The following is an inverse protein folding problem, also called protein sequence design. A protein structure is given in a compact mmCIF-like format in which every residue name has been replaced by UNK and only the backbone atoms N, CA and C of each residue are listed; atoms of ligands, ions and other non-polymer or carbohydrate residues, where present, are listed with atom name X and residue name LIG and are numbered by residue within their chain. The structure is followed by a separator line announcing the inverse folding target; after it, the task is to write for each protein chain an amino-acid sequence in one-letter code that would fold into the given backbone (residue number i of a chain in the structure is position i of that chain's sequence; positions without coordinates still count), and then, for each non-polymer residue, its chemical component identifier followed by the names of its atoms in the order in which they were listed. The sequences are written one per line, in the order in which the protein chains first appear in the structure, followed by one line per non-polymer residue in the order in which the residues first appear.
data_IF_511101919101
#
_entry.id   IF_511101919101
#
_cell.length_a   1.000
_cell.length_b   1.000
_cell.length_c   1.000
_cell.angle_alpha   90.00
_cell.angle_beta   90.00
_cell.angle_gamma   90.00
#
_symmetry.space_group_name_H-M   'P 1'
#
loop_
_entity.id
_entity.type
_entity.pdbx_description
1 polymer ?
#
# COMPACT_ATOMS: atom_id res chain seq x y z
N UNK A 1 7.01 -27.01 -23.61
CA UNK A 1 7.16 -27.80 -24.70
C UNK A 1 6.15 -29.13 -24.81
N UNK A 2 6.02 -29.93 -25.26
CA UNK A 2 6.02 -31.64 -24.84
C UNK A 2 6.60 -31.99 -24.53
N UNK A 3 6.82 -33.06 -23.03
CA UNK A 3 7.91 -33.38 -22.43
C UNK A 3 8.59 -32.81 -21.41
N UNK A 4 8.44 -31.37 -21.56
CA UNK A 4 8.79 -30.83 -20.49
C UNK A 4 8.36 -31.35 -18.91
N UNK A 5 9.10 -31.04 -17.58
CA UNK A 5 8.54 -31.05 -16.50
C UNK A 5 7.58 -29.94 -16.18
N UNK A 6 6.17 -30.10 -16.11
CA UNK A 6 4.81 -29.68 -15.13
C UNK A 6 5.87 -28.82 -14.01
N UNK A 7 6.00 -29.41 -12.93
CA UNK A 7 6.64 -28.95 -12.04
C UNK A 7 7.82 -27.59 -12.32
N UNK A 8 8.32 -28.12 -13.02
CA UNK A 8 9.79 -27.10 -13.46
C UNK A 8 9.20 -25.79 -14.17
N UNK A 9 7.81 -26.44 -15.35
CA UNK A 9 7.79 -25.19 -15.99
C UNK A 9 6.43 -24.13 -15.46
N UNK A 10 5.90 -24.56 -14.39
CA UNK A 10 5.34 -23.96 -13.06
C UNK A 10 5.82 -23.56 -12.27
N UNK A 11 6.81 -24.06 -12.24
CA UNK A 11 7.64 -23.02 -10.84
C UNK A 11 7.33 -23.89 -9.45
N UNK A 12 6.61 -24.97 -9.13
CA UNK A 12 5.75 -25.78 -8.19
C UNK A 12 6.91 -26.19 -7.13
N UNK A 13 8.26 -26.10 -7.31
CA UNK A 13 9.12 -26.71 -6.29
C UNK A 13 9.20 -25.56 -5.59
N UNK A 14 8.49 -25.18 -4.25
CA UNK A 14 8.05 -24.00 -3.45
C UNK A 14 7.57 -24.35 -2.46
N UNK A 15 7.81 -23.78 -1.49
CA UNK A 15 7.46 -23.99 -0.62
C UNK A 15 6.35 -22.71 0.27
N UNK A 16 5.66 -23.09 0.43
CA UNK A 16 4.25 -21.91 0.88
C UNK A 16 3.65 -22.19 2.71
N UNK A 17 3.89 -21.25 3.37
CA UNK A 17 3.67 -21.80 4.66
C UNK A 17 1.98 -20.64 4.69
N UNK A 18 1.21 -21.43 5.78
CA UNK A 18 0.05 -20.59 5.82
C UNK A 18 -0.12 -19.99 7.59
N UNK A 19 0.49 -19.46 7.83
CA UNK A 19 0.80 -18.89 9.23
C UNK A 19 -0.72 -18.05 9.97
N UNK A 20 -1.12 -18.91 11.14
CA UNK A 20 -2.60 -18.04 12.13
C UNK A 20 -1.71 -17.33 12.82
N UNK A 21 -1.79 -15.85 13.06
CA UNK A 21 -1.39 -15.05 13.64
C UNK A 21 -2.70 -14.28 14.88
N UNK A 22 -2.00 -13.94 15.75
CA UNK A 22 -2.76 -13.63 16.82
C UNK A 22 -3.09 -12.19 16.74
N UNK A 23 -4.39 -11.41 17.27
CA UNK A 23 -4.54 -10.02 16.74
C UNK A 23 -3.63 -9.00 17.16
N UNK A 24 -2.62 -9.30 18.44
CA UNK A 24 -1.36 -8.75 18.59
C UNK A 24 0.04 -8.62 18.03
N UNK A 25 -0.50 -9.44 17.19
CA UNK A 25 1.19 -9.72 16.22
C UNK A 25 0.74 -8.74 15.07
N UNK A 26 0.80 -8.00 14.92
CA UNK A 26 0.39 -6.86 13.27
C UNK A 26 1.98 -6.99 12.94
N UNK A 27 2.93 -6.92 13.72
CA UNK A 27 4.32 -6.96 13.35
C UNK A 27 4.47 -8.26 12.25
N UNK A 28 3.83 -9.26 12.43
CA UNK A 28 4.63 -10.55 11.93
C UNK A 28 3.40 -10.24 10.44
N UNK A 29 2.47 -9.05 10.03
CA UNK A 29 1.70 -9.05 8.64
C UNK A 29 2.66 -8.94 7.46
N UNK A 30 3.73 -9.44 7.57
CA UNK A 30 5.20 -9.40 6.51
C UNK A 30 6.35 -10.20 6.65
N UNK A 31 6.76 -10.79 5.48
CA UNK A 31 7.92 -11.55 5.22
C UNK A 31 9.04 -11.00 6.14
N UNK A 32 9.76 -9.82 6.22
CA UNK A 32 10.59 -9.41 7.46
C UNK A 32 9.65 -9.38 8.71
N UNK A 33 8.72 -8.97 9.00
CA UNK A 33 8.38 -9.42 10.25
C UNK A 33 8.03 -10.63 10.85
N UNK A 34 7.75 -12.01 9.94
CA UNK A 34 8.22 -13.16 10.23
C UNK A 34 9.58 -13.71 10.43
N UNK A 35 10.55 -12.86 9.68
CA UNK A 35 12.03 -13.25 9.31
C UNK A 35 12.48 -13.13 10.96
N UNK A 36 12.19 -11.67 11.41
CA UNK A 36 12.38 -11.23 12.50
C UNK A 36 11.65 -12.76 13.83
N UNK A 37 10.95 -12.88 13.62
CA UNK A 37 10.61 -13.67 14.77
C UNK A 37 10.80 -15.53 14.76
N UNK A 38 11.91 -15.64 13.58
CA UNK A 38 12.03 -16.94 13.33
C UNK A 38 13.32 -16.56 13.65
N UNK A 39 14.14 -15.80 13.07
CA UNK A 39 15.41 -15.22 13.89
C UNK A 39 15.82 -15.35 15.54
N UNK A 40 14.48 -14.40 16.04
CA UNK A 40 14.28 -14.39 17.46
C UNK A 40 14.11 -16.32 18.18
N UNK A 41 13.50 -16.75 17.58
CA UNK A 41 12.92 -18.18 17.82
C UNK A 41 13.93 -19.00 17.63
N UNK A 42 14.55 -19.09 16.70
CA UNK A 42 15.70 -20.03 16.47
C UNK A 42 17.22 -19.47 16.35
N UNK A 43 17.20 -18.27 17.09
CA UNK A 43 18.83 -17.97 17.04
C UNK A 43 19.82 -17.81 15.64
N UNK A 44 18.32 -18.32 14.63
CA UNK A 44 18.91 -17.84 12.83
C UNK A 44 19.70 -16.66 12.36
N UNK A 45 20.57 -16.42 12.08
CA UNK A 45 20.95 -15.37 10.99
C UNK A 45 19.71 -14.39 10.33
N UNK A 46 19.23 -13.54 10.31
CA UNK A 46 18.78 -12.73 9.46
C UNK A 46 19.51 -11.77 8.18
N UNK A 47 19.56 -12.15 7.02
CA UNK A 47 19.78 -11.25 6.05
C UNK A 47 18.53 -10.29 5.36
N UNK A 48 18.93 -9.14 5.98
CA UNK A 48 18.14 -8.20 4.73
C UNK A 48 17.98 -8.38 3.34
N UNK A 49 16.98 -8.19 2.36
CA UNK A 49 17.49 -8.14 0.96
C UNK A 49 17.93 -6.38 1.05
N UNK A 50 18.99 -6.61 -0.45
CA UNK A 50 19.71 -5.43 0.00
C UNK A 50 18.99 -4.09 -0.90
N UNK A 51 18.64 -3.54 -0.14
CA UNK A 51 17.93 -2.07 -0.72
C UNK A 51 18.97 -1.16 -1.16
N UNK A 52 19.04 -1.27 -2.60
CA UNK A 52 19.68 -0.34 -3.13
C UNK A 52 18.68 1.21 -3.46
N UNK A 53 19.30 2.67 -2.57
CA UNK A 53 18.72 3.96 -3.88
C UNK A 53 18.61 3.93 -4.68
N UNK A 54 17.76 4.14 -5.38
CA UNK A 54 17.31 4.46 -6.49
C UNK A 54 17.72 5.82 -6.92
N UNK A 55 18.78 6.38 -7.69
CA UNK A 55 18.55 7.93 -8.29
C UNK A 55 17.27 8.89 -8.19
N UNK A 56 17.55 9.62 -8.05
CA UNK A 56 16.62 10.49 -7.96
C UNK A 56 16.73 10.79 -9.70
N UNK A 57 15.54 10.66 -10.63
CA UNK A 57 15.83 11.93 -11.97
C UNK A 57 15.62 13.08 -12.45
N UNK A 58 14.49 13.30 -11.21
CA UNK A 58 13.88 14.87 -10.95
C UNK A 58 14.08 15.10 -9.75
N UNK A 59 13.60 16.84 -9.54
CA UNK A 59 13.93 17.54 -8.14
C UNK A 59 12.26 18.03 -7.57
N UNK A 60 11.14 17.17 -8.16
CA UNK A 60 10.22 17.79 -8.39
C UNK A 60 9.23 16.80 -7.00
N UNK A 61 8.58 17.77 -6.28
CA UNK A 61 7.89 17.71 -4.68
C UNK A 61 6.54 18.02 -5.50
N UNK A 62 5.47 17.19 -5.09
CA UNK A 62 4.27 17.95 -4.70
C UNK A 62 3.96 18.22 -2.88
N UNK A 63 3.59 19.06 -2.73
CA UNK A 63 3.19 19.68 -1.69
C UNK A 63 2.34 18.59 -0.83
N UNK A 64 2.82 18.40 0.69
CA UNK A 64 2.19 17.72 1.41
C UNK A 64 1.67 18.54 2.62
N UNK A 65 1.19 18.63 3.82
CA UNK A 65 1.11 18.82 4.92
C UNK A 65 0.28 18.09 5.64
N UNK A 66 0.62 18.31 6.91
CA UNK A 66 -0.13 17.34 8.20
C UNK A 66 -0.70 18.15 9.03
N UNK A 67 -1.74 18.46 9.04
CA UNK A 67 -2.53 19.20 9.81
C UNK A 67 -3.05 18.61 11.18
N UNK A 68 -3.01 17.14 11.04
CA UNK A 68 -3.55 16.07 12.34
C UNK A 68 -2.20 15.12 12.11
N UNK A 69 -1.31 15.73 13.21
CA UNK A 69 0.21 14.82 13.75
C UNK A 69 -0.51 14.47 15.00
N UNK A 70 -1.26 13.80 15.57
CA UNK A 70 -1.50 13.26 16.62
C UNK A 70 -2.18 11.91 15.18
N UNK A 71 -2.39 11.71 14.30
CA UNK A 71 -2.87 10.88 13.80
C UNK A 71 -1.97 10.46 12.57
N UNK A 72 -0.98 11.55 12.05
CA UNK A 72 -0.21 11.40 10.81
C UNK A 72 1.12 11.43 11.21
N UNK A 73 1.96 10.80 11.68
CA UNK A 73 3.50 10.77 12.12
C UNK A 73 4.26 11.21 11.64
N UNK A 74 3.81 10.77 10.07
CA UNK A 74 5.20 10.83 9.04
C UNK A 74 4.61 10.69 7.69
N UNK A 75 4.94 11.85 6.96
CA UNK A 75 4.36 11.29 5.29
C UNK A 75 5.27 11.29 4.30
N UNK A 76 5.68 10.37 3.92
CA UNK A 76 6.49 10.40 2.80
C UNK A 76 5.74 10.32 1.07
N UNK A 77 6.26 11.24 0.11
CA UNK A 77 5.75 11.10 -1.31
C UNK A 77 7.28 11.07 -2.12
N UNK A 78 6.78 10.35 -3.28
CA UNK A 78 7.61 10.54 -4.45
C UNK A 78 6.97 10.69 -5.94
N UNK A 79 6.90 12.25 -6.51
CA UNK A 79 6.92 12.17 -7.56
C UNK A 79 7.23 11.18 -8.49
N UNK A 80 6.71 10.39 -10.14
CA UNK A 80 7.52 9.55 -10.53
C UNK A 80 6.58 10.16 -11.98
N UNK A 81 7.45 10.26 -12.84
CA UNK A 81 6.97 10.89 -14.24
C UNK A 81 6.73 9.82 -15.56
N UNK A 82 6.30 9.67 -16.67
CA UNK A 82 6.47 8.87 -17.61
C UNK A 82 5.97 7.29 -17.00
N UNK A 83 5.45 7.08 -16.50
CA UNK A 83 5.28 5.87 -16.19
C UNK A 83 4.45 4.87 -17.28
N UNK A 84 4.16 3.52 -17.31
CA UNK A 84 3.40 3.20 -18.21
C UNK A 84 2.49 1.89 -17.26
N UNK A 85 1.47 2.82 -16.84
CA UNK A 85 0.69 1.92 -16.36
C UNK A 85 -0.03 0.44 -16.96
N UNK A 86 0.36 -0.01 -18.24
CA UNK A 86 -0.25 -0.69 -18.75
C UNK A 86 0.99 -2.13 -18.74
N UNK A 87 2.09 -1.72 -18.14
CA UNK A 87 3.51 -2.06 -18.39
C UNK A 87 2.99 -3.73 -17.34
N UNK A 88 3.50 -4.53 -18.07
CA UNK A 88 2.98 -6.41 -17.04
C UNK A 88 3.77 -6.05 -15.94
N UNK A 89 3.32 -7.02 -14.76
CA UNK A 89 3.63 -6.99 -13.55
C UNK A 89 4.94 -8.14 -14.07
N UNK A 90 6.14 -7.51 -13.47
CA UNK A 90 7.40 -9.20 -13.63
C UNK A 90 6.57 -10.20 -13.26
N UNK A 91 7.33 -11.73 -14.13
CA UNK A 91 6.49 -12.79 -13.57
C UNK A 91 6.97 -13.17 -12.26
N UNK A 92 8.00 -12.85 -12.15
CA UNK A 92 8.98 -13.40 -10.04
C UNK A 92 7.71 -12.49 -9.27
N UNK A 93 7.16 -11.31 -9.87
CA UNK A 93 6.61 -10.64 -8.30
C UNK A 93 5.64 -10.77 -8.56
N UNK A 94 4.62 -10.94 -9.39
CA UNK A 94 3.26 -12.03 -9.80
C UNK A 94 2.59 -13.41 -9.21
N UNK A 95 4.24 -13.84 -9.39
CA UNK A 95 4.02 -15.53 -8.76
C UNK A 95 4.03 -15.21 -7.03
N UNK A 96 4.74 -14.52 -6.74
CA UNK A 96 4.97 -14.22 -5.09
C UNK A 96 3.73 -13.21 -4.32
N UNK A 97 2.89 -12.60 -5.17
CA UNK A 97 1.76 -12.13 -4.95
C UNK A 97 0.77 -13.55 -5.00
N UNK A 98 0.60 -14.26 -6.18
CA UNK A 98 -0.39 -15.01 -5.93
C UNK A 98 -0.36 -16.31 -4.87
N UNK A 99 1.31 -16.73 -4.75
CA UNK A 99 1.42 -17.70 -3.28
C UNK A 99 0.87 -16.65 -2.69
N UNK A 100 1.28 -15.72 -2.05
CA UNK A 100 0.61 -14.90 -0.99
C UNK A 100 -0.89 -14.54 -0.90
N UNK A 101 -1.49 -14.97 -1.85
CA UNK A 101 -2.81 -14.72 -1.92
C UNK A 101 -3.24 -13.76 -1.99
N UNK A 102 -2.23 -12.93 -2.81
CA UNK A 102 -2.66 -11.48 -3.00
C UNK A 102 -3.63 -11.91 -5.35
N UNK A 103 -4.23 -11.02 -5.84
CA UNK A 103 -4.45 -11.42 -6.64
C UNK A 103 -3.42 -9.81 -7.54
N UNK A 104 -2.81 -10.28 -8.42
CA UNK A 104 -2.20 -9.61 -9.44
C UNK A 104 -3.28 -8.36 -10.13
N UNK A 105 -2.96 -7.05 -9.82
CA UNK A 105 -4.39 -6.44 -10.85
C UNK A 105 -3.13 -5.60 -11.91
N UNK A 106 -2.48 -4.65 -11.75
CA UNK A 106 -1.27 -3.90 -12.10
C UNK A 106 -0.22 -3.82 -11.64
N UNK A 107 0.79 -3.25 -12.97
CA UNK A 107 2.38 -3.11 -12.09
C UNK A 107 1.80 -2.25 -10.79
N UNK A 108 1.41 -1.15 -11.11
CA UNK A 108 1.39 0.33 -10.03
C UNK A 108 0.97 -0.59 -8.75
N UNK A 109 -0.16 -1.34 -8.73
CA UNK A 109 -0.84 -1.87 -7.78
C UNK A 109 0.07 -3.32 -6.69
N UNK A 110 0.61 -3.84 -7.64
CA UNK A 110 1.07 -5.12 -7.35
C UNK A 110 2.87 -4.69 -6.80
N UNK A 111 3.41 -3.40 -7.32
CA UNK A 111 4.35 -3.05 -6.59
C UNK A 111 4.25 -2.51 -5.31
N UNK A 112 3.40 -1.88 -4.68
CA UNK A 112 2.73 -1.89 -3.71
C UNK A 112 2.02 -2.80 -2.49
N UNK A 113 1.67 -3.76 -3.12
CA UNK A 113 1.14 -5.10 -2.88
C UNK A 113 2.31 -5.58 -2.18
N UNK A 114 3.56 -5.80 -3.30
CA UNK A 114 4.64 -6.54 -2.72
C UNK A 114 5.39 -6.01 -1.76
N UNK A 115 5.48 -4.57 -1.96
CA UNK A 115 6.02 -4.28 -0.67
C UNK A 115 5.38 -3.97 0.62
N UNK A 116 4.25 -3.85 0.59
CA UNK A 116 3.75 -3.91 2.10
C UNK A 116 3.52 -5.48 2.62
N UNK A 117 4.18 -6.82 2.18
CA UNK A 117 3.96 -8.08 1.68
C UNK A 117 5.24 -8.50 2.74
N UNK A 118 6.16 -7.38 1.33
CA UNK A 118 7.61 -7.82 1.84
C UNK A 118 8.16 -7.65 3.02
N UNK A 119 7.93 -5.54 3.35
CA UNK A 119 8.72 -5.04 4.30
C UNK A 119 7.28 -5.23 5.47
N UNK A 120 6.25 -5.03 5.16
CA UNK A 120 5.20 -4.52 6.15
C UNK A 120 5.10 -3.11 6.13
N UNK A 121 5.31 -2.74 4.76
CA UNK A 121 4.84 -0.84 4.60
C UNK A 121 3.95 -0.94 3.61
N UNK A 122 2.42 -0.73 3.57
CA UNK A 122 1.47 -0.33 3.03
C UNK A 122 2.13 1.03 2.24
N UNK A 123 1.66 0.98 1.12
CA UNK A 123 2.09 1.88 0.07
C UNK A 123 0.76 2.62 -0.62
N UNK A 124 0.60 3.50 -1.22
CA UNK A 124 -0.36 4.35 -1.70
C UNK A 124 -0.16 4.54 -2.89
N UNK A 125 -0.63 4.55 -4.62
CA UNK A 125 -0.47 5.52 -5.92
C UNK A 125 -1.82 6.19 -6.21
N UNK A 126 -1.36 7.74 -6.37
CA UNK A 126 -2.10 8.82 -7.01
C UNK A 126 -2.00 8.61 -8.06
N UNK A 127 -2.82 9.03 -9.19
CA UNK A 127 -2.99 9.51 -10.63
C UNK A 127 -2.48 11.16 -9.96
N UNK A 128 -1.25 11.98 -10.40
CA UNK A 128 -0.61 13.16 -9.96
C UNK A 128 -1.98 13.94 -10.60
N UNK A 129 -1.84 13.85 -11.91
CA UNK A 129 -2.54 14.57 -12.60
C UNK A 129 -4.12 14.77 -12.09
N UNK A 130 -4.83 13.98 -11.18
CA UNK A 130 -5.87 13.87 -11.05
C UNK A 130 -6.24 14.95 -9.37
N UNK A 131 -5.43 14.86 -8.81
CA UNK A 131 -4.70 15.24 -7.70
C UNK A 131 -4.88 17.31 -7.85
N UNK A 132 -5.75 17.77 -7.08
CA UNK A 132 -5.59 19.17 -6.99
C UNK A 132 -5.19 19.93 -5.74
N UNK A 133 -3.89 20.55 -6.28
CA UNK A 133 -3.01 21.44 -5.24
C UNK A 133 -2.46 20.23 -4.14
N UNK A 134 -2.56 21.00 -3.21
CA UNK A 134 -1.42 20.13 -1.66
C UNK A 134 -2.48 18.74 -1.23
N UNK A 135 -1.53 17.94 -0.88
CA UNK A 135 -2.35 16.85 -0.34
C UNK A 135 -2.25 17.38 1.31
N UNK A 136 -2.95 17.37 2.04
CA UNK A 136 -2.53 17.11 3.57
C UNK A 136 -3.51 16.06 4.24
N UNK A 137 -2.63 15.73 5.75
CA UNK A 137 -3.40 15.04 6.57
C UNK A 137 -4.14 15.28 7.71
N UNK A 138 -5.53 15.17 7.63
CA UNK A 138 -6.41 15.89 8.69
C UNK A 138 -7.68 14.97 9.03
N UNK A 139 -8.16 15.32 10.11
CA UNK A 139 -9.25 14.57 10.25
C UNK A 139 -10.63 15.22 9.41
N UNK A 140 -11.48 14.65 9.06
CA UNK A 140 -12.46 14.55 8.40
C UNK A 140 -13.55 15.64 9.19
N UNK A 141 -14.34 16.10 8.25
CA UNK A 141 -15.45 16.83 8.17
C UNK A 141 -16.86 16.55 8.48
N UNK A 142 -17.67 16.90 8.96
CA UNK A 142 -19.22 16.59 9.25
C UNK A 142 -19.88 16.62 8.16
N UNK A 143 -20.16 15.92 7.22
CA UNK A 143 -20.75 16.15 6.00
C UNK A 143 -19.91 16.08 4.90
N UNK A 144 -18.88 15.45 5.05
CA UNK A 144 -18.22 14.95 3.77
C UNK A 144 -18.25 13.52 3.65
N UNK A 145 -18.19 13.30 2.08
CA UNK A 145 -18.16 12.02 1.78
C UNK A 145 -17.29 11.74 0.81
N UNK A 146 -16.78 10.54 0.95
CA UNK A 146 -15.71 9.73 0.06
C UNK A 146 -15.83 8.52 -0.90
N UNK A 147 -16.12 8.35 -2.15
CA UNK A 147 -16.20 7.57 -2.86
C UNK A 147 -14.94 6.36 -2.64
N UNK A 148 -14.46 5.21 -1.91
CA UNK A 148 -13.66 4.62 -1.98
C UNK A 148 -13.26 3.79 -2.89
N UNK A 149 -12.03 2.89 -3.26
CA UNK A 149 -11.68 2.20 -4.36
C UNK A 149 -12.83 0.65 -4.47
N UNK A 150 -13.37 0.64 -3.23
CA UNK A 150 -14.26 -0.49 -3.58
C UNK A 150 -15.71 0.20 -3.98
N UNK A 151 -15.35 1.03 -4.38
CA UNK A 151 -16.85 1.53 -4.70
C UNK A 151 -18.20 2.12 -4.16
N UNK A 152 -17.66 1.48 -2.71
CA UNK A 152 -18.54 2.24 -1.18
C UNK A 152 -18.73 3.80 -1.41
N UNK A 153 -19.48 4.45 -0.81
CA UNK A 153 -19.36 5.57 -0.54
C UNK A 153 -19.76 5.76 0.66
N UNK A 154 -18.70 6.46 1.24
CA UNK A 154 -19.09 6.89 3.04
C UNK A 154 -19.17 8.11 3.71
N UNK A 155 -19.27 8.23 4.76
CA UNK A 155 -19.84 9.81 5.48
C UNK A 155 -18.43 9.83 6.35
N UNK A 156 -17.97 10.72 6.20
CA UNK A 156 -16.30 10.98 7.13
C UNK A 156 -16.86 11.89 8.08
N UNK A 157 -16.21 12.30 9.96
CA UNK A 157 -16.51 12.80 10.20
C UNK A 157 -15.50 12.98 11.17
N UNK A 158 -15.26 13.94 12.01
CA UNK A 158 -14.08 14.16 12.98
C UNK A 158 -13.20 13.20 13.57
N UNK A 159 -13.86 11.97 14.05
CA UNK A 159 -13.17 10.94 14.18
C UNK A 159 -12.07 9.99 13.15
N UNK A 160 -12.17 10.83 12.18
CA UNK A 160 -12.14 9.53 10.74
C UNK A 160 -10.51 10.64 10.28
N UNK A 161 -9.67 9.61 10.23
CA UNK A 161 -8.27 10.42 9.69
C UNK A 161 -8.69 10.58 7.63
N UNK A 162 -8.10 11.61 7.62
CA UNK A 162 -9.09 11.34 5.86
C UNK A 162 -7.29 12.16 5.39
N UNK A 163 -6.93 11.80 3.87
CA UNK A 163 -6.02 12.07 3.50
C UNK A 163 -7.11 13.18 2.21
N UNK A 164 -6.58 14.39 2.15
CA UNK A 164 -7.55 15.34 1.25
C UNK A 164 -6.76 16.24 0.15
N UNK A 165 -6.91 16.56 -0.51
CA UNK A 165 -6.46 17.61 -1.15
C UNK A 165 -7.93 18.80 -1.83
N UNK A 166 -7.32 19.65 -2.62
CA UNK A 166 -8.98 21.17 -2.30
C UNK A 166 -9.79 20.81 -2.69
N UNK A 167 -10.10 19.23 -3.21
CA UNK A 167 -11.39 18.60 -3.63
C UNK A 167 -11.99 18.27 -2.55
N UNK A 168 -11.20 17.73 -1.34
CA UNK A 168 -11.89 17.07 -0.26
C UNK A 168 -11.33 15.54 0.36
N UNK A 169 -11.73 15.04 1.15
CA UNK A 169 -11.12 13.87 1.21
C UNK A 169 -11.22 12.89 -0.62
N UNK A 170 -9.68 12.55 -0.57
CA UNK A 170 -9.18 11.43 -1.36
C UNK A 170 -8.91 10.45 -1.12
N UNK A 171 -8.38 9.77 0.48
CA UNK A 171 -8.62 8.64 1.20
C UNK A 171 -8.54 8.83 2.66
N UNK A 172 -9.05 7.55 3.13
CA UNK A 172 -8.82 7.35 4.60
C UNK A 172 -7.60 6.63 5.01
N UNK A 173 -6.68 7.76 5.68
CA UNK A 173 -5.85 7.24 6.22
C UNK A 173 -5.64 6.20 6.80
N UNK A 174 -4.53 5.30 6.06
CA UNK A 174 -3.82 3.93 6.86
C UNK A 174 -5.17 2.92 6.41
N UNK A 175 -6.57 3.03 6.01
CA UNK A 175 -6.93 1.79 5.72
C UNK A 175 -7.59 2.08 3.97
N UNK A 176 -7.90 2.88 3.21
CA UNK A 176 -8.28 2.81 1.59
C UNK A 176 -8.55 3.97 1.11
N UNK A 177 -7.74 4.11 -0.14
CA UNK A 177 -7.70 5.55 -1.46
C UNK A 177 -9.46 5.47 -1.52
N UNK A 178 -9.32 6.35 -2.07
CA UNK A 178 -10.57 6.99 -2.95
C UNK A 178 -10.48 6.94 -4.37
N UNK A 179 -11.91 6.72 -5.06
CA UNK A 179 -11.94 6.48 -6.37
C UNK A 179 -11.26 7.90 -7.06
N UNK A 180 -11.48 8.97 -6.73
CA UNK A 180 -11.22 10.18 -7.07
C UNK A 180 -9.82 10.73 -7.82
N UNK A 181 -8.90 9.70 -7.18
CA UNK A 181 -7.92 10.34 -7.11
C UNK A 181 -6.68 8.56 -7.66
N UNK A 182 -7.63 7.72 -7.85
CA UNK A 182 -6.96 6.41 -8.63
C UNK A 182 -5.89 5.99 -9.61
N UNK A 183 -5.22 5.35 -9.68
CA UNK A 183 -4.42 5.43 -10.86
C UNK A 183 -5.00 4.34 -12.08
N UNK A 184 -5.08 4.59 -12.93
CA UNK A 184 -5.77 4.15 -14.18
C UNK A 184 -4.60 3.31 -15.45
N UNK A 185 -5.32 2.63 -16.20
CA UNK A 185 -4.34 2.46 -17.46
C UNK A 185 -3.74 3.52 -18.25
N UNK A 186 -4.31 4.76 -18.14
CA UNK A 186 -3.82 5.84 -19.31
C UNK A 186 -3.29 6.54 -17.96
N UNK A 187 -2.52 6.70 -16.91
CA UNK A 187 -2.31 7.19 -15.90
C UNK A 187 -0.51 6.95 -16.63
N UNK A 188 0.00 8.46 -16.02
CA UNK A 188 1.63 8.44 -16.47
C UNK A 188 2.06 9.36 -16.00
N UNK A 189 1.57 9.93 -15.06
CA UNK A 189 2.40 10.63 -13.82
C UNK A 189 2.12 9.86 -12.28
N UNK A 190 2.18 9.84 -11.19
CA UNK A 190 1.92 9.23 -10.48
C UNK A 190 2.63 9.97 -9.30
N UNK A 191 2.27 9.89 -8.29
CA UNK A 191 2.54 10.26 -6.84
C UNK A 191 2.29 8.81 -5.49
N UNK A 192 3.60 8.44 -5.04
CA UNK A 192 3.78 7.28 -4.59
C UNK A 192 3.88 7.46 -3.09
N UNK A 193 2.20 7.51 -2.08
CA UNK A 193 2.92 7.30 -0.75
C UNK A 193 3.54 6.53 0.03
N UNK A 194 4.43 6.87 0.96
CA UNK A 194 4.62 5.64 2.16
C UNK A 194 4.55 7.25 3.41
N UNK A 195 3.35 6.14 4.15
CA UNK A 195 3.14 7.05 5.32
C UNK A 195 3.20 6.40 6.56
N UNK A 196 2.95 7.08 7.95
CA UNK A 196 2.97 5.95 9.01
C UNK A 196 2.33 7.36 10.01
N UNK A 197 0.90 6.40 10.44
CA UNK A 197 -0.08 6.67 10.93
C UNK A 197 -0.32 5.93 12.31
N UNK A 198 -0.43 6.26 13.28
CA UNK A 198 -0.80 5.96 14.51
C UNK A 198 -1.80 5.13 14.88
N UNK A 199 -1.61 3.71 15.77
CA UNK A 199 -2.53 3.07 15.47
C UNK A 199 -3.81 3.27 15.82
N UNK A 200 -3.68 3.98 16.95
CA UNK A 200 -5.17 4.71 17.75
C UNK A 200 -5.98 5.87 16.68
N UNK A 201 -5.25 6.08 15.94
CA UNK A 201 -6.20 7.41 15.09
C UNK A 201 -7.01 6.29 13.98
N UNK A 202 -6.37 4.94 13.46
CA UNK A 202 -6.50 3.50 12.33
C UNK A 202 -7.25 2.65 13.07
N UNK A 203 -7.22 2.31 14.31
CA UNK A 203 -7.86 0.77 14.79
C UNK A 203 -9.42 1.39 14.87
N UNK A 204 -10.20 -0.32 14.43
CA UNK A 204 -11.59 -0.09 14.35
C UNK A 204 -11.74 1.07 12.66
N UNK A 205 -11.32 1.69 12.19
CA UNK A 205 -12.02 2.68 10.89
C UNK A 205 -12.49 1.65 9.73
N UNK A 206 -11.84 0.82 9.53
CA UNK A 206 -12.30 -0.52 8.36
C UNK A 206 -13.96 -0.83 8.80
N UNK A 207 -13.76 -2.04 10.16
CA UNK A 207 -14.99 -2.20 10.43
C UNK A 207 -15.82 -1.60 10.70
N UNK A 208 -15.96 0.46 11.35
CA UNK A 208 -16.81 1.17 11.24
C UNK A 208 -17.72 0.98 9.73
N UNK A 209 -16.99 0.69 8.54
CA UNK A 209 -17.14 0.91 7.32
C UNK A 209 -17.83 -0.80 6.55
N UNK A 210 -17.94 -1.06 7.59
CA UNK A 210 -17.86 -2.61 7.22
C UNK A 210 -17.39 -3.76 6.19
N UNK A 211 -15.63 -3.23 6.28
CA UNK A 211 -14.56 -3.89 5.58
C UNK A 211 -13.67 -4.00 6.16
N UNK A 212 -12.40 -5.09 5.57
CA UNK A 212 -11.38 -5.34 5.87
C UNK A 212 -10.31 -4.84 4.90
N UNK A 213 -9.42 -4.34 5.25
CA UNK A 213 -7.81 -3.70 4.81
C UNK A 213 -6.78 -4.94 5.20
N UNK A 214 -6.26 -4.91 4.28
CA UNK A 214 -4.95 -5.94 4.27
C UNK A 214 -3.46 -4.74 5.24
N UNK A 215 -4.42 -3.21 4.52
CA UNK A 215 -3.14 -2.15 4.86
C UNK A 215 -3.34 -1.88 6.78
#
# INVERSE_FOLDING_TARGET
RPGADLRAVLGLDDHVLTLKLTPNRADCLSVLGIAREVSALTGAAMELPPLKPVAKKNNEKHPVGISAPEGCGRFAGRVIRNVDAKAPTPAWMRERLERAGQRSISALVDVTNYVMLELGRPLHVYDLDKLRGAIDVRWGRKGERLKLLNEQVVDVDETVLCITDRSGPIGLGGVMGGDSTKAEPTTRNIFLESAFFFPEAIAGRARRYNFTSDA
#
